data_IF_781439922215
#
_entry.id   IF_781439922215
#
_cell.length_a   1.000
_cell.length_b   1.000
_cell.length_c   1.000
_cell.angle_alpha   90.00
_cell.angle_beta   90.00
_cell.angle_gamma   90.00
#
_symmetry.space_group_name_H-M   'P 1'
#
loop_
_entity.id
_entity.type
_entity.pdbx_description
1 polymer ?
#
# COMPACT_ATOMS: atom_id res chain seq x y z
N UNK A 1 13.79 42.39 19.70
CA UNK A 1 15.12 41.43 19.55
C UNK A 1 14.73 40.85 20.64
N UNK A 2 14.32 39.55 20.56
CA UNK A 2 13.73 38.32 19.30
C UNK A 2 12.73 37.96 19.23
N UNK A 3 12.23 37.81 17.80
CA UNK A 3 10.81 37.10 17.70
C UNK A 3 11.45 36.07 16.59
N UNK A 4 11.84 34.91 17.55
CA UNK A 4 12.42 34.06 16.80
C UNK A 4 11.67 32.03 17.21
N UNK A 5 10.49 31.57 16.34
CA UNK A 5 10.43 30.79 16.35
C UNK A 5 10.96 29.44 16.94
N UNK A 6 9.59 28.92 18.07
CA UNK A 6 9.32 27.62 18.40
C UNK A 6 9.02 26.88 16.64
N UNK A 7 11.02 26.05 16.55
CA UNK A 7 10.90 25.66 15.37
C UNK A 7 10.23 24.02 16.59
N UNK A 8 9.43 23.43 16.06
CA UNK A 8 9.25 22.08 16.52
C UNK A 8 9.98 21.25 15.46
N UNK A 9 10.76 20.00 16.59
CA UNK A 9 11.13 18.89 15.47
C UNK A 9 10.27 18.30 15.01
N UNK A 10 9.63 18.28 13.77
CA UNK A 10 9.59 17.94 12.58
C UNK A 10 10.36 16.49 12.27
N UNK A 11 9.82 15.13 12.94
CA UNK A 11 9.53 14.41 12.22
C UNK A 11 10.32 13.66 11.41
N UNK A 12 11.32 13.02 11.78
CA UNK A 12 12.99 12.50 11.13
C UNK A 12 12.58 11.10 11.06
N UNK A 13 11.70 10.43 11.51
CA UNK A 13 11.57 9.16 10.82
C UNK A 13 11.02 8.75 9.76
N UNK A 14 11.31 7.97 8.75
CA UNK A 14 10.76 7.48 7.56
C UNK A 14 9.27 7.11 7.65
N UNK A 15 8.48 7.60 7.40
CA UNK A 15 6.73 7.48 7.24
C UNK A 15 6.74 5.92 6.45
N UNK A 16 6.09 5.37 7.37
CA UNK A 16 6.44 3.58 6.48
C UNK A 16 5.86 3.83 5.07
N UNK A 17 5.77 4.63 4.44
CA UNK A 17 5.24 4.63 3.02
C UNK A 17 6.42 5.10 2.14
N UNK A 18 7.31 5.73 2.92
CA UNK A 18 8.56 6.05 2.32
C UNK A 18 9.51 4.51 2.20
N UNK A 19 9.11 3.77 3.56
CA UNK A 19 9.46 2.11 2.55
C UNK A 19 9.62 1.45 1.60
N UNK A 20 10.99 0.96 1.35
CA UNK A 20 10.94 -0.28 0.57
C UNK A 20 9.86 -1.21 0.11
N UNK A 21 9.14 -1.63 -0.44
CA UNK A 21 8.58 -2.44 -0.80
C UNK A 21 9.47 -4.01 -0.42
N UNK A 22 8.90 -4.70 -0.18
CA UNK A 22 9.70 -5.97 -0.04
C UNK A 22 8.79 -7.01 -0.70
N UNK A 23 9.48 -7.59 -1.47
CA UNK A 23 9.02 -8.75 -2.51
C UNK A 23 7.93 -9.25 -1.53
N UNK A 24 7.62 -9.51 -0.16
CA UNK A 24 6.23 -10.27 0.55
C UNK A 24 5.04 -9.07 0.64
N UNK A 25 5.48 -7.73 1.12
CA UNK A 25 4.57 -6.75 0.41
C UNK A 25 4.43 -6.39 -0.69
N UNK A 26 4.81 -6.74 -1.78
CA UNK A 26 4.22 -6.85 -3.58
C UNK A 26 3.70 -8.45 -3.24
N UNK A 27 3.80 -9.25 -2.70
CA UNK A 27 3.04 -10.51 -2.66
C UNK A 27 1.60 -10.43 -1.89
N UNK A 28 1.48 -9.74 -0.85
CA UNK A 28 0.03 -9.68 -0.25
C UNK A 28 -0.38 -8.78 -1.20
N UNK A 29 -0.09 -7.52 -1.55
CA UNK A 29 -0.86 -6.70 -2.11
C UNK A 29 -1.64 -7.70 -3.91
N UNK A 30 -0.51 -8.71 -4.24
CA UNK A 30 -1.07 -8.98 -5.71
C UNK A 30 -2.03 -10.33 -5.28
N UNK A 31 -2.22 -10.84 -4.10
CA UNK A 31 -2.98 -11.52 -3.97
C UNK A 31 -4.53 -10.97 -3.32
N UNK A 32 -4.12 -9.99 -2.51
CA UNK A 32 -5.96 -8.84 -2.28
C UNK A 32 -6.52 -8.45 -3.53
N UNK A 33 -5.49 -8.01 -4.92
CA UNK A 33 -5.77 -8.29 -6.27
C UNK A 33 -6.65 -9.32 -6.81
N UNK A 34 -6.22 -10.47 -6.59
CA UNK A 34 -6.58 -11.93 -6.63
C UNK A 34 -7.55 -12.27 -6.43
N UNK A 35 -8.10 -12.12 -4.66
CA UNK A 35 -9.77 -12.00 -4.50
C UNK A 35 -10.16 -10.97 -4.85
N UNK A 36 -10.16 -9.79 -5.22
CA UNK A 36 -10.72 -8.80 -5.67
C UNK A 36 -11.56 -9.29 -7.19
N UNK A 37 -9.98 -10.02 -7.95
CA UNK A 37 -11.01 -10.59 -9.31
C UNK A 37 -11.91 -12.14 -8.98
N UNK A 38 -11.67 -12.47 -8.09
CA UNK A 38 -12.49 -14.07 -7.59
C UNK A 38 -13.52 -13.28 -7.08
N UNK A 39 -13.75 -12.35 -6.51
CA UNK A 39 -15.10 -11.57 -5.99
C UNK A 39 -15.89 -11.08 -7.54
N UNK A 40 -15.23 -10.89 -8.21
CA UNK A 40 -15.49 -9.69 -9.34
C UNK A 40 -15.66 -8.00 -9.27
N UNK A 41 -14.86 -7.86 -8.46
CA UNK A 41 -14.68 -6.31 -8.20
C UNK A 41 -13.66 -5.80 -9.06
N UNK A 42 -12.78 -6.95 -9.96
CA UNK A 42 -11.68 -6.60 -10.83
C UNK A 42 -11.95 -7.33 -11.72
N UNK A 43 -11.57 -6.79 -13.39
CA UNK A 43 -12.00 -7.83 -14.57
C UNK A 43 -10.29 -8.30 -14.49
N UNK A 44 -10.52 -9.43 -15.63
CA UNK A 44 -8.88 -9.61 -15.49
C UNK A 44 -7.91 -8.70 -16.52
N UNK A 45 -8.48 -7.38 -16.65
CA UNK A 45 -7.78 -6.67 -17.48
C UNK A 45 -7.09 -5.88 -16.00
N UNK A 46 -7.98 -5.16 -15.52
CA UNK A 46 -7.94 -4.56 -14.36
C UNK A 46 -6.87 -4.78 -13.75
N UNK A 47 -6.84 -6.32 -13.23
CA UNK A 47 -6.34 -7.31 -12.30
C UNK A 47 -4.72 -7.44 -12.75
N UNK A 48 -4.55 -7.65 -13.98
CA UNK A 48 -3.03 -7.72 -15.06
C UNK A 48 -2.25 -6.26 -14.44
N UNK A 49 -3.15 -5.50 -15.16
CA UNK A 49 -2.62 -3.53 -15.06
C UNK A 49 -2.10 -3.24 -13.73
N UNK A 50 -2.92 -3.53 -12.73
CA UNK A 50 -2.39 -3.58 -11.04
C UNK A 50 -1.39 -4.15 -10.71
N UNK A 51 -1.61 -5.32 -11.18
CA UNK A 51 -0.23 -6.30 -11.01
C UNK A 51 0.61 -5.93 -11.17
N UNK A 52 0.98 -5.55 -12.54
CA UNK A 52 2.08 -4.76 -13.44
C UNK A 52 2.18 -3.95 -12.40
N UNK A 53 1.66 -2.84 -12.11
CA UNK A 53 1.94 -2.11 -11.48
C UNK A 53 2.71 -2.16 -10.40
N UNK A 54 2.13 -3.12 -9.21
CA UNK A 54 2.55 -3.75 -8.36
C UNK A 54 4.19 -4.06 -8.19
N UNK A 55 4.53 -4.68 -9.09
CA UNK A 55 5.85 -5.24 -9.38
C UNK A 55 6.69 -3.98 -10.20
N UNK A 56 6.30 -3.10 -10.43
CA UNK A 56 7.58 -1.69 -10.77
C UNK A 56 6.90 -0.88 -9.56
N UNK A 57 6.59 -0.79 -8.39
CA UNK A 57 6.79 -0.01 -7.55
C UNK A 57 7.94 -0.11 -6.36
N UNK A 58 8.45 1.04 -6.07
CA UNK A 58 9.73 0.83 -5.29
C UNK A 58 9.01 1.03 -3.82
N UNK A 59 7.81 1.46 -3.47
CA UNK A 59 7.81 2.01 -1.97
C UNK A 59 6.41 1.20 -1.66
N UNK A 60 6.35 1.01 -0.42
CA UNK A 60 4.93 0.24 0.22
C UNK A 60 3.98 1.44 0.31
N UNK A 61 4.11 2.86 0.09
CA UNK A 61 3.12 3.88 0.24
C UNK A 61 2.35 3.69 -0.98
N UNK A 62 3.28 3.37 -2.29
CA UNK A 62 3.46 3.88 -3.68
C UNK A 62 1.98 1.87 -4.00
N UNK A 63 2.04 0.77 -3.47
CA UNK A 63 1.36 -0.31 -3.07
C UNK A 63 -0.19 -0.06 -2.88
N UNK A 64 -0.12 0.62 -1.29
CA UNK A 64 -1.44 1.20 -1.00
C UNK A 64 -2.38 1.82 -1.94
N UNK A 65 -2.05 2.20 -3.02
CA UNK A 65 -2.54 3.15 -3.86
C UNK A 65 -3.73 1.54 -5.08
N UNK A 66 -2.95 0.76 -4.96
CA UNK A 66 -3.35 -0.12 -6.07
C UNK A 66 -4.65 -0.79 -5.13
N UNK A 67 -4.71 -0.91 -4.12
CA UNK A 67 -5.47 -2.12 -2.90
C UNK A 67 -6.62 -0.92 -2.20
N UNK A 68 -6.30 0.38 -2.15
CA UNK A 68 -7.24 1.63 -1.53
C UNK A 68 -8.76 1.47 -1.28
N UNK A 69 -8.96 0.97 -3.21
CA UNK A 69 -10.64 0.82 -3.47
C UNK A 69 -10.87 -0.57 -2.96
N UNK A 70 -9.99 -1.81 -2.40
CA UNK A 70 -10.71 -3.02 -2.52
C UNK A 70 -10.95 -2.64 -0.69
N UNK A 71 -12.04 -3.54 -0.23
CA UNK A 71 -12.62 -3.83 0.54
C UNK A 71 -11.72 -4.56 1.47
N UNK A 72 -10.94 -5.94 0.77
CA UNK A 72 -10.01 -6.97 0.84
C UNK A 72 -8.27 -6.05 1.46
N UNK A 73 -8.32 -5.09 1.16
CA UNK A 73 -7.29 -4.23 2.09
C UNK A 73 -7.51 -3.96 3.14
N UNK A 74 -8.87 -3.35 3.61
CA UNK A 74 -9.36 -2.97 4.96
C UNK A 74 -9.66 -3.91 5.39
N UNK A 75 -10.17 -4.95 5.53
CA UNK A 75 -9.99 -6.47 6.09
C UNK A 75 -8.50 -6.93 6.97
N UNK A 76 -8.68 -6.01 7.66
CA UNK A 76 -7.43 -6.97 8.72
C UNK A 76 -7.20 -8.17 9.14
N UNK A 77 -6.32 -8.43 8.36
CA UNK A 77 -6.27 -10.13 8.61
C UNK A 77 -6.21 -10.43 9.46
N UNK A 78 -7.66 -11.24 9.96
CA UNK A 78 -8.27 -11.41 11.37
C UNK A 78 -6.86 -12.41 11.77
N UNK A 79 -5.91 -12.05 12.85
CA UNK A 79 -4.95 -13.14 12.99
C UNK A 79 -6.10 -14.74 13.66
N UNK A 80 -5.34 -15.17 13.00
CA UNK A 80 -5.63 -16.89 13.35
C UNK A 80 -5.58 -17.22 15.03
N UNK A 81 -6.36 -17.49 15.50
CA UNK A 81 -6.32 -17.56 17.10
C UNK A 81 -5.50 -19.03 17.45
#
# INVERSE_FOLDING_TARGET
MDLQKHAQPADTAPRPADLRASDADRDRVADILRDALAEGRLTAEEHAERVEGVLHTKTVGELDVFIRDLPAAHERPAAPA
#
